data_IF_282047902137
#
_entry.id   IF_282047902137
#
_cell.length_a   1.000
_cell.length_b   1.000
_cell.length_c   1.000
_cell.angle_alpha   90.00
_cell.angle_beta   90.00
_cell.angle_gamma   90.00
#
_symmetry.space_group_name_H-M   'P 1'
#
loop_
_entity.id
_entity.type
_entity.pdbx_description
1 polymer ?
#
# COMPACT_ATOMS: atom_id res chain seq x y z
N UNK A 1 5.59 -0.21 -8.10
CA UNK A 1 4.37 -1.75 -8.08
C UNK A 1 3.35 -0.92 -9.02
N UNK A 2 2.75 -0.35 -9.22
CA UNK A 2 1.05 0.21 -9.73
C UNK A 2 2.02 0.45 -11.41
N UNK A 3 2.75 1.14 -11.47
CA UNK A 3 3.27 1.31 -13.07
C UNK A 3 4.24 0.01 -13.52
N UNK A 4 4.81 -0.70 -12.89
CA UNK A 4 5.20 -2.19 -13.50
C UNK A 4 3.87 -2.99 -13.78
N UNK A 5 3.24 -3.24 -12.42
CA UNK A 5 1.75 -3.38 -13.47
C UNK A 5 0.97 -3.24 -14.66
N UNK A 6 0.55 -1.84 -14.56
CA UNK A 6 0.46 -1.18 -16.09
C UNK A 6 0.78 -1.34 -17.15
N UNK A 7 2.61 -1.22 -16.97
CA UNK A 7 3.31 -1.41 -18.08
C UNK A 7 3.32 -2.75 -18.89
N UNK A 8 3.44 -3.38 -17.56
CA UNK A 8 3.57 -4.83 -18.28
C UNK A 8 4.20 -5.65 -19.39
N UNK A 9 5.62 -4.64 -18.96
CA UNK A 9 6.64 -5.10 -20.17
C UNK A 9 7.72 -5.24 -19.66
N UNK A 10 8.98 -5.43 -19.66
CA UNK A 10 10.17 -5.49 -19.55
C UNK A 10 11.51 -4.97 -20.27
N UNK A 11 11.96 -3.88 -20.23
CA UNK A 11 12.71 -3.11 -21.19
C UNK A 11 14.00 -3.75 -20.96
N UNK A 12 15.02 -3.56 -21.90
CA UNK A 12 16.73 -3.95 -22.12
C UNK A 12 17.42 -2.97 -20.30
N UNK A 13 17.37 -2.26 -20.15
CA UNK A 13 17.11 -1.63 -19.23
C UNK A 13 17.38 -2.19 -17.68
N UNK A 14 15.57 -2.25 -17.85
CA UNK A 14 15.30 -3.48 -16.82
C UNK A 14 16.12 -4.43 -16.65
N UNK A 15 16.72 -5.00 -17.52
CA UNK A 15 17.73 -6.47 -17.67
C UNK A 15 18.95 -6.28 -17.35
N UNK A 16 19.57 -4.98 -17.65
CA UNK A 16 20.97 -4.74 -17.07
C UNK A 16 20.61 -4.41 -15.86
N UNK A 17 19.82 -3.64 -15.23
CA UNK A 17 20.00 -3.35 -13.35
C UNK A 17 19.98 -4.48 -12.92
N UNK A 18 18.83 -5.20 -13.26
CA UNK A 18 19.07 -6.76 -12.50
C UNK A 18 19.92 -7.79 -12.42
N UNK A 19 20.88 -7.54 -13.93
CA UNK A 19 21.82 -8.24 -14.09
C UNK A 19 22.95 -7.83 -13.08
N UNK A 20 23.17 -6.30 -12.94
CA UNK A 20 24.23 -5.61 -12.16
C UNK A 20 23.90 -6.01 -10.87
N UNK A 21 22.80 -6.32 -10.59
CA UNK A 21 22.71 -6.58 -9.42
C UNK A 21 22.51 -8.23 -8.53
N UNK A 22 23.01 -8.74 -9.49
CA UNK A 22 22.68 -10.48 -9.43
C UNK A 22 21.86 -11.67 -9.76
N UNK A 23 20.76 -10.73 -10.03
CA UNK A 23 19.19 -11.45 -10.23
C UNK A 23 19.24 -11.46 -11.78
N UNK A 24 19.72 -12.83 -11.73
CA UNK A 24 19.71 -13.87 -13.11
C UNK A 24 18.61 -14.87 -13.67
N UNK A 25 18.74 -15.31 -14.19
CA UNK A 25 17.83 -16.45 -15.37
C UNK A 25 16.80 -17.42 -14.32
N UNK A 26 17.79 -17.55 -13.42
CA UNK A 26 17.05 -18.90 -12.52
C UNK A 26 15.74 -18.10 -11.22
N UNK A 27 16.33 -16.79 -10.91
CA UNK A 27 15.25 -16.57 -10.15
C UNK A 27 14.54 -15.45 -11.30
N UNK A 28 14.59 -15.15 -12.50
CA UNK A 28 13.17 -14.06 -13.26
C UNK A 28 12.73 -15.17 -14.08
N UNK A 29 13.29 -16.10 -14.62
CA UNK A 29 12.97 -16.93 -15.73
C UNK A 29 11.57 -17.41 -14.99
N UNK A 30 10.39 -17.29 -16.04
CA UNK A 30 9.02 -17.92 -15.72
C UNK A 30 8.06 -16.85 -15.33
N UNK A 31 9.20 -16.34 -14.88
CA UNK A 31 8.22 -14.69 -13.94
C UNK A 31 6.70 -14.14 -15.13
N UNK A 32 6.10 -13.84 -14.55
CA UNK A 32 5.39 -12.21 -15.53
C UNK A 32 6.24 -11.15 -15.91
N UNK A 33 5.96 -10.58 -17.04
CA UNK A 33 6.73 -9.02 -16.88
C UNK A 33 6.40 -8.30 -16.15
N UNK A 34 5.61 -7.96 -15.76
CA UNK A 34 5.19 -7.02 -14.64
C UNK A 34 5.77 -7.27 -13.40
N UNK A 35 5.95 -8.35 -13.05
CA UNK A 35 7.18 -8.60 -11.52
C UNK A 35 8.28 -8.65 -11.94
N UNK A 36 9.08 -9.04 -13.22
CA UNK A 36 10.19 -8.68 -13.51
C UNK A 36 10.52 -6.98 -13.31
N UNK A 37 9.53 -6.16 -14.25
CA UNK A 37 9.89 -4.98 -14.68
C UNK A 37 9.57 -4.22 -13.02
N UNK A 38 8.58 -5.14 -12.08
CA UNK A 38 8.57 -4.81 -10.56
C UNK A 38 10.24 -4.99 -9.83
N UNK A 39 10.92 -5.75 -10.04
CA UNK A 39 12.10 -6.15 -9.84
C UNK A 39 12.78 -4.99 -9.98
N UNK A 40 13.14 -4.94 -11.16
CA UNK A 40 13.81 -3.89 -11.61
C UNK A 40 13.86 -2.38 -11.27
N UNK A 41 12.71 -2.27 -10.76
CA UNK A 41 12.38 -0.75 -10.06
C UNK A 41 12.98 -0.81 -8.77
N UNK A 42 12.54 -1.60 -8.30
CA UNK A 42 12.69 -2.06 -6.92
C UNK A 42 14.46 -2.30 -6.69
N UNK A 43 15.35 -2.71 -7.55
CA UNK A 43 16.25 -3.00 -7.50
C UNK A 43 17.17 -1.60 -7.90
N UNK A 44 16.60 -0.51 -8.34
CA UNK A 44 16.89 0.95 -8.52
C UNK A 44 16.79 1.67 -7.09
N UNK A 45 15.54 1.43 -6.67
CA UNK A 45 15.47 1.77 -5.13
C UNK A 45 16.71 1.46 -4.18
N UNK A 46 17.06 0.23 -4.22
CA UNK A 46 17.76 -0.55 -3.37
C UNK A 46 19.30 0.02 -3.76
N UNK A 47 19.65 0.25 -5.17
CA UNK A 47 21.16 1.07 -5.26
C UNK A 47 21.04 2.40 -4.87
N UNK A 48 20.00 3.29 -4.81
CA UNK A 48 19.94 4.40 -4.57
C UNK A 48 20.09 4.43 -3.02
N UNK A 49 19.02 3.26 -2.11
CA UNK A 49 19.45 3.34 -0.72
C UNK A 49 20.65 3.04 -0.50
N UNK A 50 21.68 2.12 -1.13
CA UNK A 50 22.60 2.13 -1.24
C UNK A 50 24.12 3.13 -1.13
N UNK A 51 23.77 4.33 -2.07
CA UNK A 51 24.26 5.35 -2.26
C UNK A 51 24.25 6.25 -1.06
N UNK A 52 22.94 6.31 -1.11
CA UNK A 52 22.18 7.48 0.01
C UNK A 52 22.71 6.96 1.55
N UNK A 53 22.69 5.99 1.90
CA UNK A 53 22.29 5.18 3.38
C UNK A 53 23.58 5.58 4.19
N UNK A 54 24.81 5.30 4.00
CA UNK A 54 26.20 5.85 4.35
C UNK A 54 26.38 7.21 4.91
N UNK A 55 26.01 8.16 4.36
CA UNK A 55 26.07 9.81 5.07
C UNK A 55 24.38 9.73 6.18
N UNK A 56 23.66 9.20 5.58
CA UNK A 56 22.27 9.10 6.75
C UNK A 56 22.99 8.31 8.13
N UNK A 57 23.56 7.44 8.28
CA UNK A 57 23.47 6.47 8.77
C UNK A 57 25.39 7.19 9.26
N UNK A 58 26.54 7.86 9.54
CA UNK A 58 27.50 8.66 9.80
C UNK A 58 26.88 9.68 10.12
N UNK A 59 26.00 10.32 10.28
CA UNK A 59 25.03 11.30 10.58
C UNK A 59 24.34 11.33 11.77
N UNK A 60 23.78 9.97 11.96
CA UNK A 60 22.90 9.38 13.29
C UNK A 60 24.11 9.33 14.05
N UNK A 61 25.36 7.88 13.63
CA UNK A 61 26.17 8.10 14.71
C UNK A 61 26.77 8.58 15.03
N UNK A 62 27.03 10.27 14.75
CA UNK A 62 28.25 10.79 15.28
C UNK A 62 26.86 11.72 15.76
N UNK A 63 25.74 12.35 15.92
CA UNK A 63 25.12 12.55 16.68
C UNK A 63 25.06 12.31 18.26
N UNK A 64 24.62 10.96 17.95
CA UNK A 64 25.30 9.75 19.08
C UNK A 64 25.99 9.92 20.07
N UNK A 65 27.02 9.62 19.15
CA UNK A 65 28.46 9.26 20.05
C UNK A 65 29.06 10.57 20.63
N UNK A 66 28.68 11.80 19.95
CA UNK A 66 28.86 13.38 20.50
C UNK A 66 28.48 13.74 21.48
N UNK A 67 27.41 12.68 22.11
CA UNK A 67 27.13 12.76 23.80
C UNK A 67 27.56 12.60 24.58
N UNK A 68 28.21 11.43 24.36
CA UNK A 68 29.31 10.53 25.12
C UNK A 68 30.95 10.40 25.20
N UNK A 69 31.50 11.12 23.75
CA UNK A 69 32.78 11.25 23.18
C UNK A 69 33.18 12.69 22.99
N UNK A 70 34.42 12.99 23.29
CA UNK A 70 34.71 14.65 23.23
C UNK A 70 35.34 14.52 21.84
N UNK A 71 35.87 13.12 20.96
CA UNK A 71 37.13 13.13 20.36
C UNK A 71 36.18 11.54 19.47
N UNK A 72 36.06 11.53 18.08
CA UNK A 72 35.42 10.87 17.25
C UNK A 72 36.16 10.51 15.91
N UNK A 73 37.08 9.03 16.02
CA UNK A 73 37.53 9.23 14.69
C UNK A 73 36.90 9.29 13.16
N UNK A 74 36.37 10.22 12.61
CA UNK A 74 35.89 10.22 11.61
C UNK A 74 35.58 8.95 10.49
N UNK A 75 36.86 8.43 10.13
CA UNK A 75 37.14 7.41 9.36
C UNK A 75 36.86 6.53 9.36
N UNK A 76 37.09 5.84 10.85
CA UNK A 76 36.34 5.08 11.14
C UNK A 76 35.13 4.78 11.17
N UNK A 77 33.84 6.08 11.97
CA UNK A 77 32.88 6.03 11.61
C UNK A 77 32.24 6.08 10.07
N UNK A 78 33.05 6.58 9.50
CA UNK A 78 32.78 6.47 7.65
C UNK A 78 32.78 5.06 6.70
N UNK A 79 33.83 3.97 7.48
CA UNK A 79 34.09 3.01 7.10
C UNK A 79 32.93 1.95 7.55
N UNK A 80 32.55 2.09 8.58
CA UNK A 80 31.80 1.55 9.89
C UNK A 80 30.04 1.71 8.94
N UNK A 81 30.13 2.89 8.64
CA UNK A 81 28.52 3.37 8.14
C UNK A 81 28.48 2.87 6.71
N UNK A 82 29.97 3.06 5.83
CA UNK A 82 29.98 2.24 4.57
C UNK A 82 29.77 0.87 4.25
N UNK A 83 30.25 -0.18 5.50
CA UNK A 83 30.35 -1.58 5.66
C UNK A 83 28.39 -2.07 6.06
N UNK A 84 27.79 -1.16 7.15
CA UNK A 84 26.40 -1.17 7.72
C UNK A 84 25.74 -0.95 6.46
N UNK A 85 25.72 0.01 5.12
CA UNK A 85 24.81 0.25 4.39
C UNK A 85 25.01 -0.87 3.40
N UNK A 86 25.96 -1.41 3.32
CA UNK A 86 26.60 -2.83 2.33
C UNK A 86 26.00 -3.66 2.69
N UNK A 87 25.82 -4.16 3.85
CA UNK A 87 25.24 -5.09 4.62
C UNK A 87 23.62 -4.98 5.11
N UNK A 88 23.10 -4.09 4.69
CA UNK A 88 21.65 -3.65 4.27
C UNK A 88 21.38 -3.70 3.05
N UNK A 89 22.37 -3.49 1.59
CA UNK A 89 21.85 -3.81 0.73
C UNK A 89 22.01 -4.99 0.24
N UNK A 90 22.59 -6.43 0.82
CA UNK A 90 22.53 -7.42 0.35
C UNK A 90 22.10 -7.77 1.37
N UNK A 91 21.06 -8.27 2.26
CA UNK A 91 19.87 -8.15 3.06
C UNK A 91 18.35 -7.54 2.13
N UNK A 92 18.69 -6.57 1.22
CA UNK A 92 17.87 -6.14 0.51
C UNK A 92 17.45 -6.88 -0.36
N UNK A 93 18.60 -7.18 -1.25
CA UNK A 93 18.66 -8.61 -2.41
C UNK A 93 17.92 -9.61 -1.78
N UNK A 94 18.43 -10.48 -0.75
CA UNK A 94 18.26 -11.78 -0.26
C UNK A 94 16.79 -11.68 -0.03
N UNK A 95 16.11 -10.47 0.45
CA UNK A 95 14.76 -10.30 0.86
C UNK A 95 13.53 -10.03 -0.70
N UNK A 96 13.97 -9.93 -1.51
CA UNK A 96 13.38 -9.39 -2.89
C UNK A 96 13.94 -10.93 -3.64
N UNK A 97 14.85 -12.15 -2.96
CA UNK A 97 15.08 -12.94 -4.10
C UNK A 97 14.04 -13.83 -3.34
N UNK A 98 13.45 -13.96 -1.77
CA UNK A 98 12.72 -15.02 -1.29
C UNK A 98 11.23 -14.41 -1.52
N UNK A 99 11.18 -13.22 -1.54
CA UNK A 99 9.77 -12.54 -2.49
C UNK A 99 9.41 -12.96 -3.56
N UNK A 100 10.53 -13.14 -4.59
CA UNK A 100 10.02 -13.30 -5.95
C UNK A 100 9.87 -15.10 -5.68
N UNK A 101 10.52 -16.31 -4.99
CA UNK A 101 10.38 -17.23 -5.22
C UNK A 101 9.00 -17.31 -4.61
N UNK A 102 8.58 -17.17 -3.16
CA UNK A 102 7.10 -17.20 -2.38
C UNK A 102 5.97 -16.71 -3.82
N UNK A 103 6.24 -15.59 -4.74
CA UNK A 103 5.11 -15.27 -5.48
C UNK A 103 5.23 -15.85 -6.83
N UNK A 104 6.80 -16.65 -6.91
CA UNK A 104 6.51 -17.79 -7.74
C UNK A 104 5.63 -18.83 -7.86
N UNK A 105 5.54 -19.38 -6.94
CA UNK A 105 5.43 -20.27 -5.92
C UNK A 105 3.68 -20.71 -5.71
N UNK A 106 3.16 -18.94 -5.52
CA UNK A 106 1.87 -19.15 -5.61
C UNK A 106 1.22 -18.84 -6.94
N UNK A 107 1.85 -18.26 -7.81
CA UNK A 107 1.48 -18.08 -9.14
C UNK A 107 0.99 -19.23 -9.85
N UNK A 108 2.30 -20.17 -9.72
CA UNK A 108 2.40 -21.71 -9.95
C UNK A 108 1.30 -22.39 -9.40
N UNK A 109 0.76 -22.42 -8.57
CA UNK A 109 -0.58 -23.37 -7.87
C UNK A 109 -1.70 -22.73 -8.10
N UNK A 110 -1.86 -21.37 -8.46
CA UNK A 110 -2.87 -20.77 -8.72
C UNK A 110 -3.43 -20.86 -10.54
N UNK A 111 -2.34 -20.70 -11.24
CA UNK A 111 -2.25 -20.78 -12.90
C UNK A 111 -1.54 -21.43 -13.57
N UNK A 112 -0.98 -22.05 -12.62
CA UNK A 112 -0.35 -23.56 -13.89
C UNK A 112 1.26 -22.84 -14.28
N UNK A 113 1.28 -22.35 -15.24
CA UNK A 113 2.38 -21.31 -15.36
C UNK A 113 2.20 -19.98 -15.40
N UNK A 114 3.22 -19.28 -14.22
CA UNK A 114 3.26 -18.08 -13.61
C UNK A 114 3.16 -16.69 -14.83
N UNK A 115 3.81 -17.06 -16.38
CA UNK A 115 3.92 -16.16 -17.10
C UNK A 115 2.33 -15.53 -17.35
N UNK A 116 0.93 -16.94 -16.95
CA UNK A 116 0.19 -16.39 -17.17
C UNK A 116 -0.67 -15.36 -16.12
N UNK A 117 0.13 -15.21 -15.01
CA UNK A 117 -0.44 -14.48 -13.63
C UNK A 117 -1.15 -13.10 -14.64
N UNK A 118 -2.03 -12.81 -13.91
CA UNK A 118 -2.31 -10.99 -14.56
C UNK A 118 -1.69 -10.21 -13.45
N UNK A 119 -1.40 -8.90 -13.32
CA UNK A 119 -0.98 -8.15 -12.25
C UNK A 119 -1.62 -7.87 -11.24
N UNK A 120 -1.35 -7.52 -10.09
CA UNK A 120 -2.50 -7.76 -8.98
C UNK A 120 -3.04 -5.98 -8.96
N UNK A 121 -2.25 -5.04 -9.26
CA UNK A 121 -2.91 -4.00 -9.54
C UNK A 121 -3.72 -3.32 -10.58
N UNK A 122 -5.01 -3.24 -11.03
CA UNK A 122 -4.77 -2.60 -11.78
C UNK A 122 -5.84 -0.96 -12.04
N UNK A 123 -4.95 -0.22 -12.84
CA UNK A 123 -5.19 1.28 -12.81
C UNK A 123 -6.78 1.53 -13.46
N UNK A 124 -7.66 2.17 -12.86
CA UNK A 124 -8.70 2.31 -12.96
C UNK A 124 -8.86 3.47 -14.45
N UNK A 125 -9.82 2.83 -15.64
CA UNK A 125 -9.75 3.80 -16.43
C UNK A 125 -10.47 5.13 -16.12
N UNK A 126 -10.41 6.04 -17.22
CA UNK A 126 -11.41 7.56 -16.88
C UNK A 126 -12.52 7.24 -16.74
N UNK A 127 -13.37 6.71 -17.23
CA UNK A 127 -14.72 5.68 -17.12
C UNK A 127 -15.11 5.40 -15.73
N UNK A 128 -14.41 4.44 -15.46
CA UNK A 128 -14.24 3.30 -14.23
C UNK A 128 -14.19 4.68 -13.38
N UNK A 129 -13.12 5.52 -12.88
CA UNK A 129 -12.68 6.70 -12.24
C UNK A 129 -13.94 7.02 -12.09
N UNK A 130 -14.21 8.03 -13.16
CA UNK A 130 -15.69 9.05 -12.98
C UNK A 130 -16.57 8.12 -12.34
N UNK A 131 -16.74 6.36 -12.32
CA UNK A 131 -17.86 5.60 -11.69
C UNK A 131 -17.84 5.75 -10.53
N UNK A 132 -16.27 5.67 -10.00
CA UNK A 132 -16.10 5.58 -8.83
C UNK A 132 -16.18 6.81 -7.87
N UNK A 133 -16.00 7.79 -8.34
CA UNK A 133 -16.27 8.87 -8.12
C UNK A 133 -17.46 9.66 -8.32
N UNK A 134 -18.47 9.66 -9.09
CA UNK A 134 -19.44 10.69 -9.73
C UNK A 134 -20.82 9.60 -9.85
N UNK A 135 -20.40 8.34 -10.06
CA UNK A 135 -22.30 8.22 -10.83
C UNK A 135 -22.36 7.01 -9.91
N UNK A 136 -21.43 5.80 -9.66
CA UNK A 136 -22.08 4.74 -9.35
C UNK A 136 -22.44 4.69 -7.76
N UNK A 137 -23.23 3.59 -7.90
CA UNK A 137 -24.33 3.14 -6.33
C UNK A 137 -22.98 2.78 -5.40
N UNK A 138 -22.89 3.45 -4.20
CA UNK A 138 -21.76 3.52 -3.53
C UNK A 138 -20.27 4.54 -3.75
N UNK A 139 -20.75 5.25 -4.99
CA UNK A 139 -19.40 6.59 -5.34
C UNK A 139 -19.22 7.66 -4.20
N UNK A 140 -18.02 8.00 -4.34
CA UNK A 140 -17.68 9.59 -3.54
C UNK A 140 -19.02 10.14 -3.16
N UNK A 141 -19.14 10.65 -4.66
CA UNK A 141 -20.73 11.86 -4.39
C UNK A 141 -21.73 11.56 -4.06
N UNK A 142 -22.39 9.81 -4.14
CA UNK A 142 -23.69 9.61 -3.93
C UNK A 142 -23.26 9.02 -2.07
N UNK A 143 -22.40 8.38 -1.60
CA UNK A 143 -21.79 8.30 -0.16
C UNK A 143 -21.91 9.85 0.39
N UNK A 144 -21.27 10.68 -0.17
CA UNK A 144 -21.10 12.49 0.21
C UNK A 144 -22.88 12.35 0.63
N UNK A 145 -23.72 12.46 -0.50
CA UNK A 145 -24.90 12.78 -0.51
C UNK A 145 -25.91 11.88 0.65
N UNK A 146 -25.42 10.67 0.97
CA UNK A 146 -26.49 9.96 1.24
C UNK A 146 -26.11 10.36 3.26
N UNK A 147 -24.58 10.41 3.30
CA UNK A 147 -24.19 11.22 4.70
C UNK A 147 -24.64 12.71 5.58
N UNK A 148 -25.17 13.10 3.94
CA UNK A 148 -25.47 15.18 4.74
C UNK A 148 -27.23 14.60 4.98
N UNK A 149 -27.58 13.53 4.16
CA UNK A 149 -29.40 13.50 4.52
C UNK A 149 -30.05 13.87 5.44
N UNK A 150 -29.59 12.84 6.44
CA UNK A 150 -30.13 13.23 7.72
C UNK A 150 -29.53 14.63 8.51
N UNK A 151 -28.82 15.37 8.28
CA UNK A 151 -28.43 16.71 9.12
C UNK A 151 -28.77 18.19 7.85
N UNK A 152 -28.91 18.20 6.74
CA UNK A 152 -29.83 19.20 6.22
C UNK A 152 -31.30 18.73 5.39
N UNK A 153 -31.58 20.33 5.20
CA UNK A 153 -33.05 20.65 4.29
C UNK A 153 -33.03 20.07 3.30
N UNK A 154 -34.30 19.60 3.21
CA UNK A 154 -34.23 18.83 2.20
C UNK A 154 -34.42 19.50 0.41
N UNK A 155 -34.61 20.60 0.82
CA UNK A 155 -34.24 21.67 -0.13
C UNK A 155 -33.50 21.60 -0.46
N UNK A 156 -32.57 22.33 0.47
CA UNK A 156 -31.09 22.72 0.04
C UNK A 156 -30.59 21.10 -0.45
N UNK A 157 -30.55 20.22 -0.04
CA UNK A 157 -30.07 19.33 -0.61
C UNK A 157 -30.41 18.91 -1.62
N UNK A 158 -31.56 18.87 -2.39
CA UNK A 158 -31.97 18.52 -3.65
C UNK A 158 -31.80 19.70 -4.91
N UNK A 159 -31.25 20.94 -4.03
CA UNK A 159 -30.51 21.91 -4.84
C UNK A 159 -29.23 20.96 -5.33
N UNK A 160 -28.22 20.66 -4.24
CA UNK A 160 -27.43 20.49 -4.70
C UNK A 160 -26.98 18.94 -5.17
N UNK A 161 -27.69 18.08 -5.16
CA UNK A 161 -28.43 16.90 -5.84
C UNK A 161 -28.43 17.71 -7.83
N UNK A 162 -29.32 18.68 -8.13
CA UNK A 162 -29.24 19.09 -9.06
C UNK A 162 -28.01 19.81 -9.71
N UNK A 163 -27.24 20.45 -9.05
CA UNK A 163 -26.08 21.42 -9.40
C UNK A 163 -24.96 20.13 -9.37
N UNK A 164 -25.15 19.07 -9.02
CA UNK A 164 -24.08 17.78 -8.94
C UNK A 164 -24.40 17.01 -10.29
N UNK A 165 -25.72 16.73 -10.59
CA UNK A 165 -25.87 16.05 -11.66
C UNK A 165 -25.72 17.01 -13.26
N UNK A 166 -25.79 18.44 -12.80
CA UNK A 166 -25.82 19.42 -13.93
C UNK A 166 -24.12 19.50 -14.37
N UNK A 167 -23.08 18.58 -13.41
CA UNK A 167 -22.07 18.92 -13.42
C UNK A 167 -21.27 17.72 -13.59
N UNK A 168 -21.86 16.84 -14.13
CA UNK A 168 -21.35 15.32 -14.50
C UNK A 168 -19.80 15.62 -15.50
N UNK A 169 -18.71 15.02 -15.27
CA UNK A 169 -17.77 14.93 -15.36
C UNK A 169 -17.85 14.25 -17.02
N UNK A 170 -18.54 13.03 -17.19
CA UNK A 170 -18.63 12.05 -18.09
C UNK A 170 -18.58 12.74 -19.55
N UNK A 171 -18.97 13.82 -19.69
CA UNK A 171 -19.06 14.34 -20.90
C UNK A 171 -17.92 14.76 -21.92
N UNK A 172 -16.88 14.96 -20.94
CA UNK A 172 -15.14 14.87 -22.02
C UNK A 172 -14.47 14.22 -20.99
N UNK A 173 -15.10 12.83 -20.26
CA UNK A 173 -13.77 11.59 -19.69
C UNK A 173 -12.01 12.16 -19.27
N UNK A 174 -12.08 13.17 -19.09
CA UNK A 174 -10.20 13.79 -18.68
C UNK A 174 -10.42 13.62 -17.64
N UNK A 175 -9.14 13.13 -16.94
CA UNK A 175 -9.03 13.10 -15.61
C UNK A 175 -9.05 15.04 -14.96
N UNK A 176 -8.67 15.67 -15.84
CA UNK A 176 -8.40 17.04 -15.82
C UNK A 176 -9.92 17.88 -15.11
N UNK A 177 -11.17 17.15 -16.06
CA UNK A 177 -12.54 17.81 -16.16
C UNK A 177 -13.08 17.23 -14.75
N UNK A 178 -12.69 15.57 -14.34
CA UNK A 178 -12.75 14.79 -13.00
C UNK A 178 -12.37 16.24 -11.69
N UNK A 179 -11.51 16.12 -11.77
CA UNK A 179 -10.76 17.77 -10.40
C UNK A 179 -11.55 18.38 -10.66
N UNK A 180 -11.64 19.38 -11.88
CA UNK A 180 -12.66 20.24 -12.17
C UNK A 180 -13.90 20.03 -11.02
N UNK A 181 -14.69 19.32 -11.35
CA UNK A 181 -15.65 18.42 -11.13
C UNK A 181 -16.14 18.36 -9.16
N UNK A 182 -14.87 18.03 -8.95
CA UNK A 182 -14.47 17.80 -7.65
C UNK A 182 -14.13 18.94 -6.80
N UNK A 183 -13.52 19.84 -7.72
CA UNK A 183 -13.10 20.90 -6.57
C UNK A 183 -13.97 22.07 -6.33
N UNK A 184 -14.50 22.13 -7.67
CA UNK A 184 -16.30 22.47 -7.33
C UNK A 184 -17.37 22.47 -6.20
N UNK A 185 -17.25 21.32 -6.31
CA UNK A 185 -18.21 20.37 -5.58
C UNK A 185 -17.39 20.73 -4.30
N UNK A 186 -16.08 20.47 -3.91
CA UNK A 186 -15.67 20.91 -2.56
C UNK A 186 -15.83 22.52 -2.10
N UNK A 187 -15.69 23.22 -2.79
CA UNK A 187 -16.96 24.57 -2.47
C UNK A 187 -17.96 24.59 -2.65
N UNK A 188 -18.37 23.98 -3.46
CA UNK A 188 -20.45 24.27 -2.68
C UNK A 188 -19.73 23.78 -1.51
N UNK A 189 -19.73 22.58 -0.81
CA UNK A 189 -19.90 21.67 0.60
C UNK A 189 -19.04 22.46 1.78
N UNK A 190 -17.92 22.83 1.26
CA UNK A 190 -17.14 24.18 2.04
C UNK A 190 -18.21 25.53 2.40
N UNK A 191 -19.37 25.52 1.86
CA UNK A 191 -19.79 26.96 1.80
C UNK A 191 -21.27 26.28 2.76
N UNK A 192 -21.58 25.12 2.85
CA UNK A 192 -22.31 24.44 3.84
C UNK A 192 -22.22 24.88 5.44
N UNK A 193 -23.00 25.23 5.85
CA UNK A 193 -23.27 25.14 7.47
C UNK A 193 -22.91 24.22 8.10
N UNK A 194 -21.80 23.80 9.14
CA UNK A 194 -20.71 23.08 10.16
C UNK A 194 -22.03 22.84 11.14
N UNK A 195 -22.38 21.59 11.55
CA UNK A 195 -22.38 20.69 13.07
C UNK A 195 -21.37 19.68 13.66
N UNK A 196 -21.56 19.95 14.82
CA UNK A 196 -20.75 18.97 15.62
C UNK A 196 -21.21 17.36 15.02
N UNK A 197 -22.22 17.38 14.19
CA UNK A 197 -22.75 15.81 13.42
C UNK A 197 -22.34 15.97 12.10
N UNK A 198 -21.52 17.20 11.71
CA UNK A 198 -21.85 17.19 10.47
C UNK A 198 -20.46 17.94 9.95
N UNK A 199 -19.68 17.39 9.55
CA UNK A 199 -18.40 18.40 9.63
C UNK A 199 -18.07 18.35 7.78
N UNK A 200 -18.90 19.15 7.08
CA UNK A 200 -19.16 19.54 5.67
C UNK A 200 -17.03 20.04 5.37
N UNK A 201 -16.81 20.98 6.45
CA UNK A 201 -15.99 21.40 6.00
C UNK A 201 -14.16 20.10 6.16
N UNK A 202 -14.45 19.35 6.65
CA UNK A 202 -13.76 18.32 6.43
C UNK A 202 -14.37 17.48 5.65
N UNK A 203 -15.03 17.03 5.13
CA UNK A 203 -15.53 16.55 4.04
C UNK A 203 -15.16 17.34 2.76
N UNK A 204 -14.77 18.36 2.68
CA UNK A 204 -14.74 19.48 1.53
C UNK A 204 -13.05 19.28 1.37
N UNK A 205 -12.04 19.26 2.54
CA UNK A 205 -10.95 18.65 2.77
C UNK A 205 -10.77 17.36 2.12
N UNK A 206 -11.47 16.46 2.65
CA UNK A 206 -11.17 14.91 2.13
C UNK A 206 -11.55 15.04 0.40
N UNK A 207 -12.86 15.47 -0.06
CA UNK A 207 -12.72 16.09 -1.51
C UNK A 207 -11.30 16.69 -2.32
N UNK A 208 -10.74 17.99 -1.36
CA UNK A 208 -9.56 18.29 -2.02
C UNK A 208 -8.58 17.21 -2.13
N UNK A 209 -8.13 16.18 -1.35
CA UNK A 209 -7.51 15.09 -1.45
C UNK A 209 -8.02 14.30 -2.73
N UNK A 210 -8.91 13.65 -2.81
CA UNK A 210 -9.37 12.87 -3.76
C UNK A 210 -9.47 13.57 -5.47
N UNK A 211 -9.81 15.18 -5.25
CA UNK A 211 -9.45 15.83 -6.29
C UNK A 211 -7.82 15.96 -6.78
N UNK A 212 -7.06 15.72 -6.35
CA UNK A 212 -5.49 16.03 -6.53
C UNK A 212 -4.86 14.34 -6.47
N UNK A 213 -5.82 13.24 -6.48
CA UNK A 213 -5.14 12.20 -6.51
C UNK A 213 -5.46 11.81 -8.13
N UNK A 214 -3.64 11.33 -8.42
CA UNK A 214 -3.09 11.02 -9.57
C UNK A 214 -3.77 9.86 -10.15
N UNK A 215 -3.75 8.88 -9.81
CA UNK A 215 -4.28 7.51 -10.20
C UNK A 215 -4.90 6.94 -8.92
N UNK A 216 -6.13 6.31 -9.54
CA UNK A 216 -6.86 5.13 -8.53
C UNK A 216 -6.45 3.91 -9.53
N UNK A 217 -6.78 3.03 -8.25
CA UNK A 217 -6.39 1.64 -8.73
C UNK A 217 -7.49 0.51 -8.12
N UNK A 218 -7.54 -0.56 -8.82
CA UNK A 218 -8.31 -1.68 -7.60
C UNK A 218 -7.31 -2.97 -7.90
N UNK A 219 -7.26 -3.51 -6.58
CA UNK A 219 -6.79 -4.88 -6.52
C UNK A 219 -7.12 -5.78 -6.65
N UNK A 220 -6.52 -6.30 -7.70
CA UNK A 220 -7.03 -7.89 -7.95
C UNK A 220 -7.04 -8.93 -7.09
N UNK A 221 -7.44 -9.73 -6.54
CA UNK A 221 -7.33 -10.88 -5.36
C UNK A 221 -7.42 -11.81 -6.55
N UNK A 222 -6.51 -12.95 -6.46
CA UNK A 222 -6.81 -14.47 -6.54
C UNK A 222 -6.95 -15.42 -6.17
N UNK A 223 -7.58 -16.77 -6.78
CA UNK A 223 -8.18 -17.70 -5.81
C UNK A 223 -7.17 -18.23 -4.28
N UNK A 224 -7.86 -17.83 -3.58
CA UNK A 224 -6.86 -18.90 -2.31
C UNK A 224 -6.50 -19.87 -2.37
N UNK A 225 -5.96 -20.54 -2.14
CA UNK A 225 -5.26 -22.26 -2.36
C UNK A 225 -4.56 -22.43 -0.45
N UNK A 226 -4.74 -23.69 -0.45
CA UNK A 226 -3.91 -24.35 0.79
C UNK A 226 -2.90 -25.23 0.46
N UNK A 227 -1.48 -25.20 0.67
CA UNK A 227 -0.58 -25.60 0.08
C UNK A 227 -0.72 -26.87 0.44
N UNK A 228 -0.12 -28.26 -0.64
CA UNK A 228 0.12 -29.57 -0.14
C UNK A 228 0.44 -29.78 1.36
N UNK A 229 0.23 -30.68 2.03
CA UNK A 229 0.82 -30.98 3.47
C UNK A 229 2.36 -31.17 3.42
N UNK A 230 2.99 -30.77 4.27
CA UNK A 230 3.99 -30.82 4.88
C UNK A 230 4.13 -31.91 6.07
N UNK A 231 4.87 -32.99 6.19
CA UNK A 231 4.76 -33.64 7.27
C UNK A 231 6.15 -33.49 7.73
N UNK A 232 6.02 -32.87 9.16
CA UNK A 232 7.37 -32.47 9.96
C UNK A 232 7.56 -33.84 10.97
N UNK A 233 8.38 -34.03 10.78
CA UNK A 233 8.53 -35.38 12.25
C UNK A 233 9.48 -34.74 13.43
N UNK A 234 9.35 -35.09 14.58
CA UNK A 234 10.15 -34.74 16.11
C UNK A 234 11.43 -35.07 15.60
N UNK A 235 12.49 -35.79 14.81
CA UNK A 235 13.58 -35.57 14.24
C UNK A 235 14.11 -34.00 13.27
N UNK A 236 13.32 -33.41 12.84
CA UNK A 236 13.53 -32.08 12.13
C UNK A 236 13.22 -30.90 12.96
N UNK A 237 12.68 -30.89 14.15
CA UNK A 237 12.70 -29.70 15.11
C UNK A 237 13.85 -29.98 16.21
N UNK A 238 15.05 -30.73 16.15
CA UNK A 238 15.72 -30.92 16.96
C UNK A 238 15.40 -30.93 18.39
N UNK A 239 16.09 -31.31 19.46
CA UNK A 239 15.88 -32.00 21.00
C UNK A 239 15.12 -31.19 21.60
N UNK A 240 14.74 -29.99 21.73
CA UNK A 240 13.68 -28.91 22.23
C UNK A 240 12.77 -28.65 21.55
N UNK A 241 11.95 -29.45 20.43
CA UNK A 241 10.94 -29.55 20.53
C UNK A 241 10.00 -31.08 19.54
N UNK A 242 11.04 -31.76 19.92
CA UNK A 242 10.71 -33.08 20.08
C UNK A 242 9.36 -33.43 20.68
N UNK A 243 9.59 -33.05 22.05
CA UNK A 243 9.27 -33.58 23.08
C UNK A 243 7.55 -33.02 23.40
N UNK A 244 7.31 -31.71 21.90
CA UNK A 244 6.08 -31.04 21.48
C UNK A 244 4.69 -31.31 21.12
N UNK A 245 5.56 -32.29 20.24
CA UNK A 245 4.41 -32.80 18.69
C UNK A 245 3.96 -34.15 19.18
N UNK A 246 4.84 -34.96 19.85
CA UNK A 246 4.17 -36.18 20.48
C UNK A 246 4.56 -37.30 19.20
N UNK A 247 4.80 -38.59 19.35
CA UNK A 247 5.00 -39.75 18.51
C UNK A 247 4.86 -39.80 17.01
N UNK A 248 4.12 -38.91 16.62
CA UNK A 248 3.56 -38.70 15.50
C UNK A 248 3.77 -37.62 14.33
N UNK A 249 4.07 -37.94 12.97
CA UNK A 249 4.18 -36.52 12.22
C UNK A 249 3.51 -35.39 12.07
N UNK A 250 3.83 -34.41 12.80
CA UNK A 250 2.84 -32.86 12.24
C UNK A 250 2.51 -32.94 11.03
N UNK A 251 1.34 -32.95 10.89
CA UNK A 251 0.97 -32.15 9.30
C UNK A 251 1.03 -30.90 9.42
N UNK A 252 2.08 -30.34 8.60
CA UNK A 252 1.48 -28.71 8.57
C UNK A 252 1.06 -28.34 7.16
N UNK A 253 0.14 -27.18 7.07
CA UNK A 253 -0.41 -26.81 5.65
C UNK A 253 -0.51 -24.99 5.91
N UNK A 254 -0.22 -24.62 5.19
CA UNK A 254 0.05 -23.05 4.68
C UNK A 254 -1.18 -22.66 3.92
N UNK A 255 -2.39 -22.26 3.98
CA UNK A 255 -3.51 -21.49 3.10
C UNK A 255 -2.89 -20.07 2.97
N UNK A 256 -2.75 -19.85 1.54
CA UNK A 256 -2.52 -18.03 1.17
C UNK A 256 -3.50 -17.99 0.37
N UNK A 257 -4.04 -16.83 0.89
CA UNK A 257 -5.09 -16.30 0.41
C UNK A 257 -4.96 -15.33 -0.85
N UNK A 258 -6.22 -14.44 -0.85
CA UNK A 258 -6.04 -13.71 -2.59
C UNK A 258 -5.31 -12.87 -2.99
N UNK A 259 -5.44 -11.83 -1.34
CA UNK A 259 -4.09 -11.00 -1.15
C UNK A 259 -2.81 -10.90 -0.98
N UNK A 260 -2.49 -12.53 -0.95
CA UNK A 260 -1.22 -12.58 -0.43
C UNK A 260 -0.01 -12.13 -1.52
N UNK A 261 -0.31 -12.27 -2.52
CA UNK A 261 0.73 -11.60 -3.77
C UNK A 261 1.10 -10.56 -3.53
N UNK A 262 0.82 -10.02 -3.18
CA UNK A 262 -0.10 -8.36 -3.30
C UNK A 262 0.93 -7.90 -2.00
N UNK A 263 0.13 -8.49 -0.89
CA UNK A 263 1.22 -8.32 0.65
C UNK A 263 2.82 -8.46 0.77
N UNK A 264 3.16 -9.84 0.48
CA UNK A 264 4.55 -10.26 -0.28
C UNK A 264 5.30 -9.28 -0.26
N UNK A 265 4.78 -8.89 -1.89
CA UNK A 265 5.21 -7.42 -2.74
C UNK A 265 5.46 -6.05 -2.41
N UNK A 266 4.13 -5.65 -1.16
CA UNK A 266 4.79 -4.68 -0.48
C UNK A 266 5.41 -4.32 1.10
N UNK A 267 5.40 -6.01 1.28
CA UNK A 267 5.97 -6.42 2.26
C UNK A 267 7.46 -6.83 2.18
N UNK A 268 7.94 -6.90 0.71
CA UNK A 268 9.16 -7.48 0.35
C UNK A 268 10.59 -7.41 1.26
N UNK A 269 10.52 -6.28 1.71
CA UNK A 269 11.37 -6.28 3.18
C UNK A 269 11.23 -6.95 4.64
N UNK A 270 10.38 -7.34 5.00
CA UNK A 270 9.93 -7.71 5.66
C UNK A 270 9.86 -9.52 5.80
N UNK A 271 10.84 -10.33 5.83
CA UNK A 271 10.75 -11.80 6.14
C UNK A 271 9.98 -12.79 7.01
N UNK A 272 9.49 -11.77 7.88
CA UNK A 272 9.38 -12.21 9.16
C UNK A 272 8.21 -12.75 9.23
N UNK A 273 7.23 -11.93 8.65
CA UNK A 273 5.57 -11.96 8.19
C UNK A 273 5.14 -13.13 7.64
N UNK A 274 4.62 -13.54 8.19
CA UNK A 274 3.93 -15.33 7.74
C UNK A 274 2.59 -14.81 7.08
N UNK A 275 1.94 -13.72 7.42
CA UNK A 275 0.85 -13.73 7.11
C UNK A 275 0.55 -12.33 6.46
N UNK A 276 1.05 -12.19 5.10
CA UNK A 276 1.51 -11.20 4.86
C UNK A 276 -0.04 -10.09 4.13
N UNK A 277 -1.19 -11.02 3.88
CA UNK A 277 -2.58 -10.82 3.33
C UNK A 277 -3.35 -9.88 4.56
N UNK A 278 -2.92 -9.98 5.35
CA UNK A 278 -3.78 -9.49 6.92
C UNK A 278 -3.32 -8.66 7.11
N UNK A 279 -2.16 -8.17 6.75
CA UNK A 279 -1.26 -6.83 6.98
C UNK A 279 -1.21 -5.89 5.57
N UNK A 280 -1.84 -6.61 5.13
CA UNK A 280 -1.99 -5.43 3.70
C UNK A 280 -3.22 -4.70 3.70
N UNK A 281 -4.20 -4.65 4.47
CA UNK A 281 -5.55 -3.94 4.85
C UNK A 281 -4.79 -3.28 6.08
N UNK A 282 -4.10 -3.29 6.67
CA UNK A 282 -3.79 -2.60 8.09
C UNK A 282 -2.68 -1.53 7.28
N UNK A 283 -2.18 -2.32 6.57
CA UNK A 283 -0.63 -1.09 6.26
C UNK A 283 -1.05 0.28 5.12
N UNK A 284 -2.28 -0.81 4.10
CA UNK A 284 -2.98 0.58 3.26
C UNK A 284 -3.51 1.50 3.53
N UNK A 285 -4.48 1.29 5.08
CA UNK A 285 -4.65 2.83 5.70
C UNK A 285 -3.43 3.66 5.60
N UNK A 286 -3.90 5.11 4.92
CA UNK A 286 -2.96 6.43 5.21
C UNK A 286 -2.54 6.53 3.65
N UNK A 287 -1.42 5.56 3.05
CA UNK A 287 -1.11 5.55 1.99
C UNK A 287 -1.62 5.13 0.73
N UNK A 288 -2.28 3.99 0.93
CA UNK A 288 -3.35 3.56 -0.26
C UNK A 288 -4.93 3.37 -0.65
N UNK A 289 -5.02 3.60 0.47
CA UNK A 289 -6.52 3.91 0.74
C UNK A 289 -6.68 5.02 1.09
N UNK A 290 -7.50 5.91 0.49
CA UNK A 290 -8.11 7.34 1.36
C UNK A 290 -9.16 7.18 1.72
N UNK A 291 -9.36 7.87 2.72
CA UNK A 291 -10.56 8.37 3.95
C UNK A 291 -12.07 7.88 3.28
N UNK A 292 -12.64 6.96 3.49
CA UNK A 292 -14.06 7.49 3.28
C UNK A 292 -14.80 8.44 4.17
N UNK A 293 -15.43 9.00 3.09
CA UNK A 293 -16.30 10.80 3.07
C UNK A 293 -17.18 10.11 4.21
N UNK A 294 -17.54 9.52 4.49
CA UNK A 294 -18.69 9.34 5.89
C UNK A 294 -18.41 9.32 7.07
N UNK A 295 -17.02 8.62 7.04
CA UNK A 295 -16.54 9.65 8.81
C UNK A 295 -16.45 11.05 9.32
N UNK A 296 -16.27 11.86 8.21
CA UNK A 296 -16.79 13.43 8.53
C UNK A 296 -18.63 13.68 9.09
N UNK A 297 -19.34 12.79 8.95
CA UNK A 297 -20.59 12.53 9.43
C UNK A 297 -20.73 11.15 10.48
N UNK A 298 -21.90 11.86 11.36
CA UNK A 298 -21.99 11.00 12.70
C UNK A 298 -23.23 10.03 11.82
N UNK A 299 -22.56 8.75 12.43
CA UNK A 299 -23.29 7.44 11.51
C UNK A 299 -24.88 7.62 12.78
N UNK A 300 -26.61 7.89 12.43
CA UNK A 300 -27.39 7.60 12.98
C UNK A 300 -27.81 6.91 14.07
N UNK A 301 -26.89 5.48 13.92
CA UNK A 301 -26.93 4.68 15.38
C UNK A 301 -25.43 4.35 15.45
N UNK A 302 -25.55 4.49 17.55
CA UNK A 302 -24.56 3.98 17.89
C UNK A 302 -23.03 4.73 17.50
N UNK A 303 -22.13 6.38 18.09
CA UNK A 303 -20.83 5.74 18.83
C UNK A 303 -20.30 5.06 19.20
N UNK A 304 -19.54 3.94 18.27
CA UNK A 304 -18.15 3.38 19.50
C UNK A 304 -17.77 4.94 19.74
N UNK A 305 -17.63 5.60 21.20
CA UNK A 305 -16.74 6.10 21.79
C UNK A 305 -15.56 5.72 21.84
N UNK A 306 -14.75 5.71 20.53
CA UNK A 306 -13.40 6.07 20.07
C UNK A 306 -12.75 6.62 19.33
N UNK A 307 -12.97 7.72 19.95
CA UNK A 307 -11.93 8.99 19.49
C UNK A 307 -10.54 8.40 19.12
N UNK A 308 -10.18 8.37 18.07
CA UNK A 308 -8.67 7.23 17.32
C UNK A 308 -7.66 8.37 17.71
N UNK A 309 -7.98 8.98 18.18
CA UNK A 309 -6.47 9.98 18.81
C UNK A 309 -7.42 10.73 20.20
N UNK A 310 -6.91 10.42 21.18
CA UNK A 310 -7.28 11.05 22.68
C UNK A 310 -6.89 12.63 22.63
N UNK A 311 -7.57 13.45 23.23
CA UNK A 311 -7.21 14.55 23.72
C UNK A 311 -5.46 15.03 23.70
N UNK A 312 -4.56 14.20 24.04
CA UNK A 312 -3.22 14.60 24.09
C UNK A 312 -2.60 14.67 22.76
N UNK A 313 -2.83 13.81 21.96
CA UNK A 313 -2.74 13.28 20.59
C UNK A 313 -2.62 14.26 19.79
N UNK A 314 -4.20 15.05 20.01
CA UNK A 314 -4.54 16.15 18.91
C UNK A 314 -4.18 17.51 19.30
N UNK A 315 -3.72 17.67 20.69
CA UNK A 315 -2.68 18.78 21.30
C UNK A 315 -1.53 18.79 20.50
N UNK A 316 -0.88 17.49 20.37
CA UNK A 316 0.36 17.41 19.75
C UNK A 316 0.40 17.48 18.56
N UNK A 317 -0.40 17.41 17.69
CA UNK A 317 -0.71 17.48 16.39
C UNK A 317 -0.44 18.77 16.05
N UNK A 318 -1.80 19.66 16.41
CA UNK A 318 -1.98 21.50 16.44
C UNK A 318 -0.68 21.47 16.67
N UNK A 319 0.70 21.54 18.31
CA UNK A 319 1.49 22.11 18.06
C UNK A 319 2.91 21.23 16.89
N UNK A 320 2.50 21.08 16.28
CA UNK A 320 3.32 20.66 15.05
C UNK A 320 3.22 20.84 13.78
N UNK A 321 1.36 21.94 13.61
CA UNK A 321 1.14 22.51 12.51
C UNK A 321 1.29 23.42 12.49
#
# INVERSE_FOLDING_TARGET
MLRACELNSVSDEDYLDLGRAGLGSCLLGGLPDWVVSYSARLVRFINLERTKLPEEILRHNLEEKRKYFADICLEVERSDAEVQAEGVYNQRLQNLAVTLDKVRYVMRCIFGDPKQAPPPLEKLTPEETVSLLWKGDGSLVDELLQCMSPYMDADILNDLRSKVRARDPSDSMTSESTSKSLLWLRDEVRSLPCTYKCRHDAAADLIHVYAYTKSFFRVREYDAFTSPPVHISPLDLGPKCADKLGGLPHKYQKTYGGNYCMGQLIFWHIQTNSEPDFTVAKASKGCLSLPEIGSCYAKVQKPSQQRIYGPKTVKLMLERM
#
